data_IF_341484705788
#
_entry.id   IF_341484705788
#
_cell.length_a   1.000
_cell.length_b   1.000
_cell.length_c   1.000
_cell.angle_alpha   90.00
_cell.angle_beta   90.00
_cell.angle_gamma   90.00
#
_symmetry.space_group_name_H-M   'P 1'
#
loop_
_entity.id
_entity.type
_entity.pdbx_description
1 polymer ?
#
# COMPACT_ATOMS: atom_id res chain seq x y z
N UNK A 1 1.52 3.35 14.23
CA UNK A 1 2.00 3.11 13.14
C UNK A 1 3.77 2.70 13.04
N UNK A 2 4.12 1.34 12.65
CA UNK A 2 5.47 1.20 12.55
C UNK A 2 5.65 1.01 10.98
N UNK A 3 7.31 1.23 10.66
CA UNK A 3 7.68 0.54 9.47
C UNK A 3 8.86 -0.17 9.89
N UNK A 4 8.40 -1.20 8.92
CA UNK A 4 10.10 -2.76 8.89
C UNK A 4 10.50 -2.05 7.24
N UNK A 5 11.46 -3.10 7.10
CA UNK A 5 12.56 -3.01 6.13
C UNK A 5 12.41 -4.64 5.74
N UNK A 6 11.48 -5.08 4.65
CA UNK A 6 11.54 -6.53 4.36
C UNK A 6 12.29 -6.29 3.14
N UNK A 7 12.97 -7.57 2.40
CA UNK A 7 13.65 -8.16 1.48
C UNK A 7 12.89 -8.97 0.67
N UNK A 8 11.96 -9.03 -0.50
CA UNK A 8 10.86 -10.23 -0.81
C UNK A 8 12.21 -10.43 -2.33
N UNK A 9 11.93 -11.89 -2.51
CA UNK A 9 12.28 -12.31 -3.88
C UNK A 9 11.44 -13.12 -4.76
N UNK A 10 10.41 -13.67 -3.52
CA UNK A 10 8.70 -14.94 -4.34
C UNK A 10 8.08 -14.20 -3.40
N UNK A 11 6.89 -14.56 -3.69
CA UNK A 11 5.60 -15.15 -2.07
C UNK A 11 5.84 -15.48 -1.17
N UNK A 12 6.92 -16.31 -1.42
CA UNK A 12 7.93 -17.64 -0.37
C UNK A 12 8.72 -17.02 0.62
N UNK A 13 9.58 -15.89 0.29
CA UNK A 13 10.60 -15.54 0.56
C UNK A 13 10.87 -14.24 0.72
N UNK A 14 10.66 -13.78 2.11
CA UNK A 14 10.70 -12.77 2.59
C UNK A 14 11.70 -12.80 4.16
N UNK A 15 12.47 -11.27 3.73
CA UNK A 15 13.32 -11.80 5.19
C UNK A 15 13.18 -10.35 5.62
N UNK A 16 13.56 -10.27 7.30
CA UNK A 16 13.13 -8.92 7.87
C UNK A 16 14.10 -8.53 8.36
N UNK A 17 14.82 -7.22 8.06
CA UNK A 17 15.63 -6.40 8.87
C UNK A 17 15.57 -6.27 10.04
N UNK A 18 17.13 -7.34 11.12
CA UNK A 18 16.61 -6.98 12.32
C UNK A 18 17.42 -5.52 12.98
N UNK A 19 17.35 -6.10 14.33
CA UNK A 19 17.89 -4.27 15.27
C UNK A 19 19.41 -4.36 15.38
N UNK A 20 20.00 -6.07 14.67
CA UNK A 20 21.63 -6.08 14.45
C UNK A 20 21.81 -6.06 13.09
N UNK A 21 20.97 -5.46 12.36
CA UNK A 21 21.73 -4.65 10.83
C UNK A 21 21.66 -6.20 10.13
N UNK A 22 20.57 -7.78 10.09
CA UNK A 22 21.23 -8.35 9.47
C UNK A 22 19.67 -8.50 8.96
N UNK A 23 19.18 -9.39 7.91
CA UNK A 23 17.95 -9.98 7.13
C UNK A 23 17.92 -11.36 7.47
N UNK A 24 16.58 -11.42 8.18
CA UNK A 24 16.03 -12.83 8.25
C UNK A 24 15.15 -13.39 8.37
N UNK A 25 14.82 -14.71 7.64
CA UNK A 25 13.39 -14.88 7.64
C UNK A 25 12.57 -15.07 8.43
N UNK A 26 11.34 -14.74 7.96
CA UNK A 26 10.15 -14.42 9.22
C UNK A 26 9.31 -15.30 9.38
N UNK A 27 8.98 -16.15 10.09
CA UNK A 27 7.97 -17.40 9.92
C UNK A 27 6.14 -16.86 9.64
N UNK A 28 6.02 -15.52 9.91
CA UNK A 28 4.72 -14.86 9.22
C UNK A 28 4.98 -13.36 9.08
N UNK A 29 4.67 -12.83 8.29
CA UNK A 29 5.03 -11.60 8.04
C UNK A 29 4.28 -10.06 8.71
N UNK A 30 2.98 -11.08 8.94
CA UNK A 30 1.89 -10.43 10.03
C UNK A 30 2.26 -10.13 11.33
N UNK A 31 3.31 -10.74 12.21
CA UNK A 31 3.97 -10.95 13.47
C UNK A 31 4.75 -9.79 13.11
N UNK A 32 5.12 -9.16 14.76
CA UNK A 32 6.16 -8.59 15.10
C UNK A 32 7.13 -9.65 15.87
N UNK A 33 8.05 -9.34 15.90
CA UNK A 33 9.29 -10.23 16.32
C UNK A 33 10.04 -8.73 17.27
N UNK A 34 10.47 -9.40 18.90
CA UNK A 34 11.21 -8.42 19.37
C UNK A 34 12.58 -8.28 18.83
N UNK A 35 12.94 -8.53 17.73
CA UNK A 35 14.41 -8.52 16.60
C UNK A 35 14.19 -7.55 15.83
N UNK A 36 13.04 -7.27 15.67
CA UNK A 36 13.00 -6.52 14.14
C UNK A 36 13.25 -5.46 14.18
N UNK A 37 14.16 -4.57 13.26
CA UNK A 37 13.99 -2.98 13.35
C UNK A 37 13.05 -2.57 13.12
N UNK A 38 12.61 -1.73 13.72
CA UNK A 38 11.38 -0.64 13.83
C UNK A 38 11.13 0.55 13.21
N UNK A 39 10.63 1.34 12.25
CA UNK A 39 10.99 2.94 12.34
C UNK A 39 9.82 3.21 12.83
N UNK A 40 9.59 4.57 13.53
CA UNK A 40 8.62 5.31 13.52
C UNK A 40 8.28 6.36 12.68
N UNK A 41 8.66 6.18 10.89
CA UNK A 41 8.09 6.79 9.97
C UNK A 41 8.50 6.10 9.05
N UNK A 42 7.71 6.79 7.75
CA UNK A 42 8.40 5.85 6.41
C UNK A 42 9.83 6.56 6.11
N UNK A 43 9.78 8.40 6.61
CA UNK A 43 11.10 8.90 6.09
C UNK A 43 12.23 8.28 6.74
N UNK A 44 12.46 7.88 8.10
CA UNK A 44 13.09 7.34 8.82
C UNK A 44 13.94 5.63 8.43
N UNK A 45 13.18 4.95 8.23
CA UNK A 45 13.11 3.41 7.26
C UNK A 45 13.26 4.25 6.10
N UNK A 46 13.23 5.01 5.16
CA UNK A 46 13.68 5.26 4.14
C UNK A 46 15.39 5.84 4.06
N UNK A 47 15.36 6.42 4.70
CA UNK A 47 16.84 7.10 5.20
C UNK A 47 18.05 5.92 5.95
N UNK A 48 17.54 4.78 6.45
CA UNK A 48 18.18 3.53 6.04
C UNK A 48 18.90 2.85 5.09
N UNK A 49 17.77 3.43 3.97
CA UNK A 49 18.29 3.08 2.80
C UNK A 49 19.81 4.16 1.96
N UNK A 50 19.16 5.15 2.78
CA UNK A 50 20.69 6.02 2.19
C UNK A 50 22.01 6.30 3.21
N UNK A 51 21.77 5.25 4.08
CA UNK A 51 22.62 5.21 4.89
C UNK A 51 23.30 3.72 4.68
N UNK A 52 22.64 2.59 4.07
CA UNK A 52 23.16 1.19 3.63
C UNK A 52 22.71 1.00 2.74
N UNK A 53 23.37 1.20 1.40
CA UNK A 53 23.58 1.43 -0.18
C UNK A 53 23.71 -0.01 -0.43
N UNK A 54 24.10 -1.11 0.19
CA UNK A 54 24.22 -2.50 0.63
C UNK A 54 23.56 -3.10 1.58
N UNK A 55 23.04 -4.89 1.72
CA UNK A 55 22.54 -5.35 2.18
C UNK A 55 23.35 -6.44 2.07
N UNK A 56 23.33 -7.37 2.99
CA UNK A 56 23.78 -8.94 2.78
C UNK A 56 22.60 -10.18 3.13
N UNK A 57 22.15 -10.61 1.86
CA UNK A 57 21.09 -11.55 2.31
C UNK A 57 21.99 -12.79 1.62
N UNK A 58 21.73 -14.25 2.23
CA UNK A 58 21.65 -15.21 2.50
C UNK A 58 23.45 -15.47 2.16
N UNK A 59 24.61 -14.20 1.53
CA UNK A 59 25.64 -14.48 1.77
C UNK A 59 26.29 -13.54 0.64
N UNK A 60 24.74 -12.84 -0.05
CA UNK A 60 25.60 -11.90 -1.20
C UNK A 60 25.23 -10.70 -1.13
N UNK A 61 26.10 -10.12 -1.29
CA UNK A 61 25.92 -8.32 -0.74
C UNK A 61 24.92 -8.03 -2.23
N UNK A 62 23.86 -7.41 -1.80
CA UNK A 62 22.78 -6.77 -2.77
C UNK A 62 22.45 -5.65 -2.92
N UNK A 63 22.30 -4.47 -3.61
CA UNK A 63 22.04 -3.36 -3.58
C UNK A 63 20.85 -2.98 -2.72
N UNK A 64 20.62 -1.98 -1.83
CA UNK A 64 19.35 -1.95 -1.57
C UNK A 64 18.25 -0.99 -2.37
N UNK A 65 18.83 -0.19 -3.51
CA UNK A 65 17.86 0.90 -4.47
C UNK A 65 18.46 0.38 -5.69
N UNK A 66 18.49 -0.34 -6.25
CA UNK A 66 19.19 -0.62 -7.58
C UNK A 66 18.21 0.29 -8.66
N UNK A 67 19.28 0.94 -9.32
CA UNK A 67 18.49 1.79 -10.60
C UNK A 67 17.67 0.93 -11.61
N UNK A 68 17.72 0.14 -11.48
CA UNK A 68 16.44 -0.88 -12.22
C UNK A 68 16.51 -2.60 -11.82
N UNK A 69 15.55 -3.16 -11.35
CA UNK A 69 15.21 -4.56 -10.76
C UNK A 69 15.19 -5.58 -12.53
N UNK A 70 15.94 -6.23 -11.98
CA UNK A 70 15.55 -7.66 -13.24
C UNK A 70 14.33 -8.45 -12.53
N UNK A 71 13.65 -9.06 -13.70
CA UNK A 71 12.65 -9.91 -13.24
C UNK A 71 12.79 -11.11 -13.13
N UNK A 72 12.24 -11.45 -11.60
CA UNK A 72 12.20 -12.25 -10.53
C UNK A 72 13.67 -11.92 -9.61
N UNK A 73 14.19 -10.83 -9.96
CA UNK A 73 15.05 -10.44 -8.81
C UNK A 73 14.09 -10.21 -7.32
N UNK A 74 15.09 -10.21 -6.26
CA UNK A 74 14.44 -9.85 -5.07
C UNK A 74 14.67 -8.37 -4.80
N UNK A 75 14.02 -7.64 -4.20
CA UNK A 75 13.68 -6.37 -3.76
C UNK A 75 13.68 -6.03 -2.10
N UNK A 76 14.15 -4.39 -1.94
CA UNK A 76 13.95 -4.38 -0.44
C UNK A 76 12.48 -3.30 -0.65
N UNK A 77 11.57 -3.34 -0.04
CA UNK A 77 10.45 -2.63 0.68
C UNK A 77 10.63 -2.75 1.81
N UNK A 78 9.74 -0.80 1.93
CA UNK A 78 9.29 -0.78 2.97
C UNK A 78 8.12 -0.87 3.88
N UNK A 79 7.75 -1.87 4.33
CA UNK A 79 6.50 -2.56 4.82
C UNK A 79 6.14 -1.60 6.14
N UNK A 80 4.78 -1.00 5.90
CA UNK A 80 3.78 -0.21 7.26
C UNK A 80 3.14 -1.44 8.14
N UNK A 81 3.23 -1.67 9.17
CA UNK A 81 3.09 -2.51 10.34
C UNK A 81 1.68 -1.16 11.01
N UNK A 82 0.32 -1.88 10.96
CA UNK A 82 -1.03 -1.12 11.92
C UNK A 82 -0.60 -1.85 12.95
N UNK A 83 -0.02 -1.22 14.38
CA UNK A 83 -0.41 -1.39 15.60
C UNK A 83 -1.51 -1.10 16.30
N UNK A 84 -2.68 -0.68 15.44
CA UNK A 84 -4.02 -0.20 16.12
C UNK A 84 -5.01 -0.47 14.69
N UNK A 85 -6.21 -1.09 14.74
CA UNK A 85 -7.43 -0.64 14.21
C UNK A 85 -7.34 1.10 12.94
N UNK A 86 -7.93 1.33 12.04
CA UNK A 86 -7.70 2.29 11.32
C UNK A 86 -9.04 2.87 11.79
N UNK A 87 -8.89 4.40 11.74
CA UNK A 87 -9.97 5.02 12.42
C UNK A 87 -11.40 5.47 11.61
N UNK A 88 -11.17 4.84 10.37
CA UNK A 88 -11.77 4.64 9.23
C UNK A 88 -12.26 3.40 8.68
N UNK A 89 -13.02 2.63 9.00
CA UNK A 89 -12.92 1.24 8.62
C UNK A 89 -13.73 1.00 6.80
N UNK A 90 -14.62 2.18 6.60
CA UNK A 90 -15.05 2.03 5.24
C UNK A 90 -15.59 3.16 4.73
N UNK A 91 -14.94 3.62 3.45
CA UNK A 91 -15.26 4.78 2.63
C UNK A 91 -16.43 4.09 2.10
N UNK A 92 -17.43 5.01 1.74
CA UNK A 92 -18.58 5.18 1.14
C UNK A 92 -18.73 5.71 -0.34
N UNK A 93 -19.66 4.85 -1.52
CA UNK A 93 -19.67 5.31 -2.51
C UNK A 93 -19.95 7.09 -2.49
N UNK A 94 -20.43 7.14 -1.52
CA UNK A 94 -21.02 8.96 -1.49
C UNK A 94 -20.12 9.76 -1.26
N UNK A 95 -18.85 9.29 -0.40
CA UNK A 95 -17.67 9.80 -0.38
C UNK A 95 -16.79 9.66 -1.39
N UNK A 96 -17.08 9.00 -1.72
CA UNK A 96 -15.37 8.56 -3.08
C UNK A 96 -16.23 9.34 -4.48
N UNK A 97 -17.29 9.55 -4.48
CA UNK A 97 -18.11 10.00 -5.55
C UNK A 97 -18.15 12.00 -5.17
N UNK A 98 -17.97 12.19 -4.05
CA UNK A 98 -17.59 13.50 -3.33
C UNK A 98 -16.35 13.57 -3.78
N UNK A 99 -15.25 13.37 -2.81
CA UNK A 99 -13.78 13.32 -3.53
C UNK A 99 -13.75 13.29 -5.27
N UNK A 100 -13.97 12.58 -5.72
CA UNK A 100 -13.85 12.13 -7.78
C UNK A 100 -14.23 13.69 -7.75
N UNK A 101 -15.36 14.36 -7.64
CA UNK A 101 -16.34 15.60 -7.73
C UNK A 101 -15.18 17.05 -7.74
N UNK A 102 -14.57 16.26 -6.28
CA UNK A 102 -13.63 17.66 -5.77
C UNK A 102 -12.48 17.83 -6.61
N UNK A 103 -11.85 16.48 -7.23
CA UNK A 103 -10.47 16.53 -8.15
C UNK A 103 -10.49 18.15 -8.93
N UNK A 104 -9.10 18.25 -9.65
CA UNK A 104 -8.53 18.98 -10.96
C UNK A 104 -8.65 18.20 -11.50
N UNK A 105 -9.28 17.97 -13.05
CA UNK A 105 -8.54 17.23 -13.69
C UNK A 105 -8.22 17.97 -14.80
N UNK A 106 -7.23 19.40 -14.33
CA UNK A 106 -6.29 19.87 -14.96
C UNK A 106 -5.14 19.35 -14.68
N UNK A 107 -4.98 18.55 -13.83
CA UNK A 107 -3.63 17.55 -12.98
C UNK A 107 -4.09 16.38 -13.26
N UNK A 108 -2.82 15.15 -13.29
CA UNK A 108 -2.84 13.73 -12.82
C UNK A 108 -3.24 13.78 -11.30
N UNK A 109 -4.01 13.07 -11.29
CA UNK A 109 -4.57 12.82 -9.93
C UNK A 109 -4.35 11.51 -9.36
N UNK A 110 -4.16 10.52 -8.67
CA UNK A 110 -4.66 9.22 -7.72
C UNK A 110 -5.28 9.20 -6.81
N UNK A 111 -6.28 8.41 -6.41
CA UNK A 111 -6.68 7.91 -5.67
C UNK A 111 -5.86 7.01 -4.98
N UNK A 112 -5.98 7.08 -3.75
CA UNK A 112 -5.03 7.07 -2.52
C UNK A 112 -5.62 6.50 -1.25
N UNK A 113 -5.66 5.71 -0.40
CA UNK A 113 -6.17 5.39 0.85
C UNK A 113 -5.09 5.68 1.70
N UNK A 114 -4.71 6.59 2.50
CA UNK A 114 -4.13 6.48 4.06
C UNK A 114 -4.11 4.89 4.67
N UNK A 115 -3.21 5.27 6.04
CA UNK A 115 -3.56 4.08 6.95
C UNK A 115 -4.43 3.94 7.78
N UNK A 116 -5.26 4.91 8.17
CA UNK A 116 -6.55 5.25 9.10
C UNK A 116 -7.96 5.32 8.26
N UNK A 117 -7.75 4.76 6.66
CA UNK A 117 -8.89 4.31 6.06
C UNK A 117 -9.43 5.66 5.48
N UNK A 118 -8.58 7.09 5.04
CA UNK A 118 -9.17 8.19 4.73
C UNK A 118 -8.71 8.16 3.21
N UNK A 119 -9.90 8.33 1.94
CA UNK A 119 -9.47 8.14 0.50
C UNK A 119 -8.85 9.75 0.41
N UNK A 120 -8.16 9.93 -0.41
CA UNK A 120 -7.18 11.39 -1.18
C UNK A 120 -7.07 11.51 -2.47
N UNK A 121 -7.43 11.89 -3.28
CA UNK A 121 -6.81 12.89 -4.52
C UNK A 121 -5.72 13.65 -4.47
N UNK A 122 -4.51 12.54 -5.12
CA UNK A 122 -3.34 13.24 -4.50
C UNK A 122 -2.70 13.02 -5.68
N UNK A 123 -1.66 14.02 -6.13
CA UNK A 123 -0.64 14.25 -7.69
C UNK A 123 0.71 13.46 -7.12
N UNK A 124 1.02 12.18 -7.92
CA UNK A 124 1.92 11.83 -7.81
C UNK A 124 2.07 11.17 -6.46
N UNK A 125 1.33 10.43 -5.81
CA UNK A 125 1.63 9.89 -4.24
C UNK A 125 2.99 9.19 -4.76
N UNK A 126 3.68 9.34 -2.87
CA UNK A 126 4.62 8.60 -2.59
C UNK A 126 3.99 6.94 -2.87
N UNK A 127 5.17 5.69 -2.17
CA UNK A 127 4.34 4.21 -2.08
C UNK A 127 4.03 4.42 -0.42
N UNK A 128 3.98 5.63 0.22
CA UNK A 128 3.77 5.54 1.67
C UNK A 128 2.28 5.70 2.21
N UNK A 129 1.19 5.00 1.37
CA UNK A 129 -0.36 5.12 1.05
C UNK A 129 -0.61 3.50 1.65
N UNK A 130 -1.85 3.03 1.92
CA UNK A 130 -2.54 1.63 2.07
C UNK A 130 -2.98 1.27 0.81
N UNK A 131 -3.74 2.12 0.05
CA UNK A 131 -4.02 1.71 -1.19
C UNK A 131 -3.62 2.81 -2.38
N UNK A 132 -2.87 2.34 -3.41
CA UNK A 132 -3.59 3.09 -4.60
C UNK A 132 -3.65 2.82 -6.05
N UNK A 133 -4.75 3.46 -6.48
CA UNK A 133 -5.13 3.34 -7.99
C UNK A 133 -4.46 3.40 -8.81
N UNK A 134 -4.65 3.22 -9.68
CA UNK A 134 -4.36 3.24 -11.37
C UNK A 134 -4.70 5.26 -11.39
N UNK A 135 -3.61 5.83 -11.99
CA UNK A 135 -3.65 7.12 -12.25
C UNK A 135 -5.35 7.95 -13.50
N UNK A 136 -5.22 8.86 -13.03
CA UNK A 136 -6.20 9.88 -13.14
C UNK A 136 -5.68 10.64 -14.00
N UNK A 137 -4.97 10.75 -15.75
CA UNK A 137 -4.60 11.77 -16.27
C UNK A 137 -5.61 12.90 -16.77
N UNK A 138 -5.47 13.80 -16.35
CA UNK A 138 -6.17 15.31 -16.36
C UNK A 138 -6.41 15.44 -18.05
N UNK A 139 -7.36 15.77 -18.04
CA UNK A 139 -8.37 16.68 -18.97
C UNK A 139 -9.61 15.39 -19.57
N UNK A 140 -9.69 13.90 -19.07
CA UNK A 140 -10.20 13.10 -19.46
C UNK A 140 -11.32 13.25 -18.93
N UNK A 141 -11.58 13.75 -17.77
CA UNK A 141 -13.10 13.80 -16.99
C UNK A 141 -13.33 12.84 -16.40
N UNK A 142 -12.00 12.06 -15.46
CA UNK A 142 -12.17 11.24 -14.45
C UNK A 142 -12.60 12.20 -13.43
N UNK A 143 -12.35 12.74 -13.05
CA UNK A 143 -12.14 13.59 -11.50
C UNK A 143 -12.63 15.23 -11.88
N UNK A 144 -13.57 16.05 -11.35
CA UNK A 144 -13.61 17.49 -11.15
C UNK A 144 -15.28 17.35 -11.62
N UNK A 145 -16.09 19.18 -11.26
CA UNK A 145 -17.38 18.58 -10.92
C UNK A 145 -17.80 19.03 -12.04
N UNK A 146 -17.11 18.48 -13.37
CA UNK A 146 -18.36 18.62 -14.54
C UNK A 146 -17.47 16.83 -15.17
N UNK A 147 -17.52 16.02 -14.38
CA UNK A 147 -17.18 14.28 -14.46
C UNK A 147 -18.04 13.82 -14.38
N UNK A 148 -18.74 12.78 -15.22
CA UNK A 148 -19.72 12.19 -15.54
C UNK A 148 -19.21 11.08 -14.75
N UNK A 149 -18.45 10.56 -14.11
CA UNK A 149 -17.95 9.59 -12.80
C UNK A 149 -18.93 8.11 -13.35
N UNK A 150 -18.51 7.88 -14.78
CA UNK A 150 -18.65 6.79 -15.56
C UNK A 150 -18.12 5.18 -15.04
N UNK A 151 -16.86 5.53 -14.86
CA UNK A 151 -16.11 4.77 -13.88
C UNK A 151 -16.50 4.35 -12.25
N UNK A 152 -17.36 5.14 -11.40
CA UNK A 152 -17.83 5.19 -9.96
C UNK A 152 -17.61 4.05 -9.63
N UNK A 153 -18.38 3.43 -9.74
CA UNK A 153 -18.90 2.19 -9.47
C UNK A 153 -17.62 1.09 -9.70
N UNK A 154 -16.99 1.08 -10.22
CA UNK A 154 -15.67 0.23 -10.64
C UNK A 154 -14.89 0.71 -9.65
N UNK A 155 -14.51 1.60 -9.91
CA UNK A 155 -13.50 2.57 -8.61
C UNK A 155 -13.30 2.02 -7.24
N UNK A 156 -14.78 2.25 -6.73
CA UNK A 156 -15.42 1.18 -5.57
C UNK A 156 -15.44 0.24 -5.41
N UNK A 157 -15.54 -0.79 -5.96
CA UNK A 157 -15.12 -1.76 -5.95
C UNK A 157 -13.47 -2.09 -5.91
N UNK A 158 -12.95 -1.45 -6.76
CA UNK A 158 -11.20 -1.89 -6.84
C UNK A 158 -10.88 -1.15 -5.35
N UNK A 159 -11.47 0.04 -5.02
CA UNK A 159 -11.02 0.31 -3.19
C UNK A 159 -11.06 -0.55 -2.46
N UNK A 160 -12.40 -1.21 -2.25
CA UNK A 160 -13.04 -1.75 -1.40
C UNK A 160 -12.51 -3.65 -1.55
N UNK A 161 -11.80 -3.73 -3.19
CA UNK A 161 -10.87 -5.05 -3.05
C UNK A 161 -9.55 -4.88 -2.42
N UNK A 162 -8.76 -3.39 -2.39
CA UNK A 162 -7.50 -3.10 -2.72
C UNK A 162 -7.31 -2.93 -0.44
N UNK A 163 -8.52 -2.09 -0.22
CA UNK A 163 -8.84 -1.92 1.14
C UNK A 163 -8.72 -3.55 1.81
N UNK A 164 -9.67 -4.17 1.25
CA UNK A 164 -9.45 -5.50 1.82
C UNK A 164 -8.55 -6.21 2.31
N UNK A 165 -7.36 -6.06 0.45
CA UNK A 165 -6.18 -6.88 0.71
C UNK A 165 -5.22 -6.51 1.65
N UNK A 166 -5.30 -5.21 1.88
CA UNK A 166 -4.49 -4.24 2.80
C UNK A 166 -4.77 -4.84 4.05
N UNK A 167 -5.94 -5.01 4.74
CA UNK A 167 -6.02 -5.04 6.17
C UNK A 167 -5.35 -6.78 6.10
N UNK A 168 -5.57 -7.81 5.33
CA UNK A 168 -5.14 -8.93 5.06
C UNK A 168 -3.71 -9.22 5.13
N UNK A 169 -3.07 -8.46 4.62
CA UNK A 169 -1.54 -8.48 4.23
C UNK A 169 -0.36 -7.93 5.32
N UNK A 170 -1.35 -6.36 5.82
CA UNK A 170 -0.75 -5.11 6.56
C UNK A 170 0.34 -4.26 4.69
N UNK A 171 0.19 -5.16 3.78
CA UNK A 171 1.24 -4.38 3.07
C UNK A 171 0.49 -3.21 1.97
N UNK A 172 1.27 -1.77 1.16
CA UNK A 172 0.80 -1.14 0.69
C UNK A 172 0.36 -1.97 -0.67
N UNK A 173 -0.93 -1.48 -0.72
CA UNK A 173 -1.34 -1.94 -2.32
C UNK A 173 -1.35 -1.23 -3.51
N UNK A 174 -0.91 -1.58 -4.82
CA UNK A 174 -1.61 -0.83 -6.15
C UNK A 174 -2.27 -1.58 -6.67
N UNK A 175 -3.47 -0.92 -7.33
CA UNK A 175 -4.68 -1.62 -8.16
C UNK A 175 -4.89 -0.84 -8.76
N UNK A 176 -4.88 -1.33 -10.72
CA UNK A 176 -5.36 -0.87 -11.66
C UNK A 176 -6.37 -1.45 -12.42
N UNK A 177 -6.94 -2.38 -11.81
CA UNK A 177 -8.39 -3.56 -12.36
C UNK A 177 -9.15 -3.94 -11.67
N UNK A 178 -10.22 -4.06 -11.52
CA UNK A 178 -11.60 -4.89 -10.47
C UNK A 178 -11.24 -6.57 -10.92
N UNK A 179 -10.78 -6.93 -9.75
CA UNK A 179 -10.64 -8.67 -9.89
C UNK A 179 -12.44 -8.98 -10.00
N UNK A 180 -13.30 -8.31 -9.68
CA UNK A 180 -14.40 -8.81 -9.47
C UNK A 180 -15.28 -10.02 -8.92
N UNK A 181 -14.11 -10.67 -7.97
CA UNK A 181 -13.80 -12.18 -7.55
C UNK A 181 -15.49 -12.16 -6.51
N UNK A 182 -15.70 -11.10 -6.07
CA UNK A 182 -16.48 -10.65 -5.11
C UNK A 182 -17.55 -9.07 -4.90
N UNK A 183 -19.24 -9.56 -5.10
CA UNK A 183 -19.61 -7.88 -4.78
C UNK A 183 -19.49 -6.94 -3.59
N UNK A 184 -19.70 -5.71 -4.02
CA UNK A 184 -19.48 -4.80 -3.19
C UNK A 184 -19.92 -5.29 -1.76
N UNK A 185 -20.95 -5.94 -1.68
CA UNK A 185 -21.32 -6.21 -0.06
C UNK A 185 -20.78 -7.09 0.61
N UNK A 186 -20.18 -8.14 -0.14
CA UNK A 186 -19.32 -8.98 0.35
C UNK A 186 -18.19 -8.47 0.89
N UNK A 187 -17.44 -7.97 -0.51
CA UNK A 187 -16.60 -6.79 0.09
C UNK A 187 -16.25 -6.10 1.52
N UNK A 188 -17.53 -5.63 1.70
CA UNK A 188 -17.55 -4.94 2.86
C UNK A 188 -18.10 -5.69 4.03
N UNK A 189 -18.50 -6.65 4.05
CA UNK A 189 -18.39 -7.74 4.85
C UNK A 189 -16.87 -7.84 5.17
N UNK A 190 -16.40 -8.50 4.39
CA UNK A 190 -15.34 -9.44 4.92
C UNK A 190 -14.12 -8.09 5.60
N UNK A 191 -14.25 -7.07 5.09
CA UNK A 191 -13.63 -5.89 5.60
C UNK A 191 -14.13 -5.55 7.06
N UNK A 192 -15.44 -5.86 7.85
CA UNK A 192 -15.65 -5.66 8.67
C UNK A 192 -15.13 -7.15 9.71
N UNK A 193 -15.21 -8.14 8.58
CA UNK A 193 -14.73 -9.09 9.47
C UNK A 193 -12.76 -9.67 10.06
N UNK A 194 -12.41 -8.73 9.24
CA UNK A 194 -10.86 -7.98 9.24
C UNK A 194 -10.63 -7.35 10.02
N UNK A 195 -11.60 -6.34 10.51
CA UNK A 195 -11.37 -5.41 11.48
C UNK A 195 -11.76 -5.38 12.92
N UNK A 196 -12.71 -6.83 12.79
CA UNK A 196 -13.22 -7.20 14.13
C UNK A 196 -12.24 -8.51 14.65
N UNK A 197 -11.36 -8.67 13.88
CA UNK A 197 -10.01 -10.06 14.75
C UNK A 197 -9.02 -8.63 14.88
#
# INVERSE_FOLDING_TARGET
MKYFIDYSKSIFETKRLKINGEFRDIPDDNNLYEDDQQFSSWHDANNWFSRNTQALIDGVSLETKPESYLLGSGHFEIRPYRDSKPQKYLVTKDELKTLLLQGNDEHYNMLVLDFDGYPQLVPKPSFSYAVRLEGYVGGNGYVGKHSKLNHLNDTYSMLLEAWLLHLQCSKSIYKDYKSGELSDEELISEIYSEIER
#
